data_IF_217392572235
#
_entry.id   IF_217392572235
#
_cell.length_a   1.000
_cell.length_b   1.000
_cell.length_c   1.000
_cell.angle_alpha   90.00
_cell.angle_beta   90.00
_cell.angle_gamma   90.00
#
_symmetry.space_group_name_H-M   'P 1'
#
loop_
_entity.id
_entity.type
_entity.pdbx_description
1 polymer ?
#
# COMPACT_ATOMS: atom_id res chain seq x y z
N UNK A 1 -31.17 10.07 4.28
CA UNK A 1 -30.42 9.52 4.96
C UNK A 1 -29.43 10.60 5.73
N UNK A 2 -29.63 10.84 6.99
CA UNK A 2 -29.08 11.82 7.55
C UNK A 2 -27.66 10.98 8.88
N UNK A 3 -26.29 11.25 8.50
CA UNK A 3 -25.52 10.57 9.22
C UNK A 3 -25.36 10.78 10.69
N UNK A 4 -25.62 10.06 11.54
CA UNK A 4 -25.11 10.37 13.05
C UNK A 4 -23.88 10.86 13.04
N UNK A 5 -24.01 12.29 13.45
CA UNK A 5 -22.43 12.45 14.20
C UNK A 5 -22.10 12.20 15.31
N UNK A 6 -20.93 11.38 15.54
CA UNK A 6 -20.49 11.28 16.83
C UNK A 6 -21.02 12.36 18.14
N UNK A 7 -22.12 12.61 18.65
CA UNK A 7 -22.06 13.96 19.79
C UNK A 7 -21.60 13.62 20.72
N UNK A 8 -21.40 12.15 21.74
CA UNK A 8 -21.27 11.49 22.94
C UNK A 8 -19.90 12.20 23.02
N UNK A 9 -19.00 12.15 22.45
CA UNK A 9 -17.91 12.11 22.87
C UNK A 9 -17.06 13.53 22.59
N UNK A 10 -18.21 14.96 21.60
CA UNK A 10 -17.64 16.19 21.52
C UNK A 10 -18.81 16.95 21.51
N UNK A 11 -19.36 17.18 23.05
CA UNK A 11 -20.72 18.02 22.92
C UNK A 11 -20.78 19.29 22.62
N UNK A 12 -19.31 20.04 22.26
CA UNK A 12 -18.88 21.43 22.38
C UNK A 12 -18.39 21.45 20.45
N UNK A 13 -18.71 20.56 19.71
CA UNK A 13 -18.28 20.55 18.63
C UNK A 13 -16.59 21.26 18.21
N UNK A 14 -15.74 21.06 19.26
CA UNK A 14 -14.21 21.65 19.30
C UNK A 14 -13.45 20.62 19.45
N UNK A 15 -12.12 20.64 18.50
CA UNK A 15 -11.81 19.81 17.88
C UNK A 15 -10.45 20.46 18.06
N UNK A 16 -9.81 20.52 18.94
CA UNK A 16 -8.14 21.00 19.34
C UNK A 16 -6.84 19.93 18.74
N UNK A 17 -6.27 20.76 17.41
CA UNK A 17 -4.94 19.87 17.34
C UNK A 17 -4.31 20.83 17.77
N UNK A 18 -3.21 19.98 18.76
CA UNK A 18 -1.83 20.96 19.34
C UNK A 18 -0.61 19.89 18.84
N UNK A 19 0.40 20.17 17.66
CA UNK A 19 2.06 19.84 17.70
C UNK A 19 2.83 20.42 18.65
N UNK A 20 3.35 19.44 19.65
CA UNK A 20 3.75 19.27 21.03
C UNK A 20 5.20 19.87 20.54
N UNK A 21 5.78 19.49 19.10
CA UNK A 21 6.92 19.92 19.27
C UNK A 21 7.06 19.44 17.33
N UNK A 22 7.54 21.36 17.10
CA UNK A 22 8.20 21.05 15.60
C UNK A 22 9.31 21.50 15.04
N UNK A 23 10.05 21.18 15.42
CA UNK A 23 12.02 20.86 15.70
C UNK A 23 12.09 18.98 14.65
N UNK A 24 12.58 19.32 13.68
CA UNK A 24 13.04 17.97 12.39
C UNK A 24 14.71 18.21 13.39
N UNK A 25 15.09 16.69 13.26
CA UNK A 25 16.47 16.73 13.69
C UNK A 25 17.07 16.71 12.68
N UNK A 26 17.89 17.59 12.04
CA UNK A 26 19.27 17.64 11.28
C UNK A 26 18.66 17.15 10.26
N UNK A 27 16.97 17.01 9.48
CA UNK A 27 17.21 16.67 8.72
C UNK A 27 15.82 17.79 7.82
N UNK A 28 16.35 18.55 6.36
CA UNK A 28 14.67 18.95 5.97
C UNK A 28 13.64 18.36 5.46
N UNK A 29 12.41 18.69 6.04
CA UNK A 29 11.06 17.72 5.58
C UNK A 29 11.23 18.01 4.07
N UNK A 30 11.22 17.28 3.25
CA UNK A 30 11.14 16.80 2.24
C UNK A 30 9.68 16.05 1.41
N UNK A 31 9.08 17.09 0.76
CA UNK A 31 7.54 17.43 0.02
C UNK A 31 7.89 15.95 -1.36
N UNK A 32 9.12 16.36 -1.78
CA UNK A 32 9.46 15.37 -2.75
C UNK A 32 9.38 13.88 -2.87
N UNK A 33 10.01 13.35 -1.13
CA UNK A 33 10.02 12.19 -0.40
C UNK A 33 8.65 12.05 -0.53
N UNK A 34 7.70 12.50 -0.10
CA UNK A 34 6.11 12.60 -0.14
C UNK A 34 5.64 11.76 -1.44
N UNK A 35 5.79 12.33 -2.43
CA UNK A 35 6.10 12.04 -3.50
C UNK A 35 5.81 11.28 -4.33
N UNK A 36 7.19 10.97 -4.35
CA UNK A 36 7.93 9.33 -4.95
C UNK A 36 7.68 8.24 -3.74
N UNK A 37 7.17 8.22 -2.57
CA UNK A 37 6.47 7.09 -2.15
C UNK A 37 5.18 6.66 -2.77
N UNK A 38 4.14 8.00 -3.44
CA UNK A 38 2.93 7.86 -3.69
C UNK A 38 3.12 7.11 -5.38
N UNK A 39 4.37 8.51 -6.06
CA UNK A 39 4.47 7.72 -7.21
C UNK A 39 4.94 6.23 -7.38
N UNK A 40 5.75 5.67 -6.56
CA UNK A 40 5.96 3.97 -6.34
C UNK A 40 5.31 3.29 -6.25
N UNK A 41 4.19 3.59 -5.34
CA UNK A 41 3.18 2.35 -4.95
C UNK A 41 2.47 2.27 -5.74
N UNK A 42 1.73 0.57 -5.92
CA UNK A 42 1.37 -0.41 -7.03
C UNK A 42 -0.25 0.43 -6.65
N UNK A 43 -0.68 0.87 -8.02
CA UNK A 43 -2.29 1.42 -7.88
C UNK A 43 -3.08 -0.70 -7.88
N UNK A 44 -4.23 -0.19 -7.80
CA UNK A 44 -5.15 -1.30 -7.49
C UNK A 44 -5.45 -2.40 -8.54
N UNK A 45 -5.22 -1.91 -10.00
CA UNK A 45 -4.86 -2.66 -10.62
C UNK A 45 -3.51 -3.34 -11.21
N UNK A 46 -2.87 -2.80 -10.17
CA UNK A 46 -1.64 -3.52 -10.74
C UNK A 46 -1.61 -4.66 -9.42
N UNK A 47 -1.62 -4.46 -8.14
CA UNK A 47 -1.81 -5.36 -7.57
C UNK A 47 -2.58 -6.43 -7.53
N UNK A 48 -3.95 -6.62 -8.21
CA UNK A 48 -4.73 -7.36 -8.68
C UNK A 48 -4.12 -8.14 -10.01
N UNK A 49 -3.18 -7.71 -10.96
CA UNK A 49 -2.78 -8.34 -11.76
C UNK A 49 -1.19 -9.10 -10.92
N UNK A 50 -0.62 -8.71 -10.18
CA UNK A 50 0.82 -8.88 -9.02
C UNK A 50 -0.14 -10.52 -8.50
N UNK A 51 -0.81 -10.35 -7.79
CA UNK A 51 -2.06 -11.16 -7.46
C UNK A 51 -2.38 -12.93 -8.20
N UNK A 52 -2.83 -12.35 -9.27
CA UNK A 52 -3.30 -13.35 -10.24
C UNK A 52 -1.88 -14.40 -10.44
N UNK A 53 -1.04 -13.05 -11.06
CA UNK A 53 0.53 -13.62 -11.53
C UNK A 53 0.70 -14.71 -10.73
N UNK A 54 1.04 -14.45 -9.65
CA UNK A 54 1.94 -15.01 -8.67
C UNK A 54 1.15 -16.28 -7.83
N UNK A 55 -0.20 -15.97 -7.72
CA UNK A 55 -0.95 -17.21 -7.22
C UNK A 55 -1.51 -18.40 -8.29
N UNK A 56 -1.99 -17.68 -9.30
CA UNK A 56 -2.77 -18.60 -10.25
C UNK A 56 -2.17 -18.96 -11.44
N UNK A 57 -1.13 -18.69 -12.25
CA UNK A 57 0.14 -18.54 -12.96
C UNK A 57 1.24 -18.68 -12.42
N UNK A 58 1.56 -18.92 -11.04
CA UNK A 58 2.78 -19.24 -10.40
C UNK A 58 4.21 -18.52 -10.89
N UNK A 59 4.03 -17.38 -11.57
CA UNK A 59 4.71 -16.60 -12.40
C UNK A 59 6.37 -16.46 -11.72
N UNK A 60 7.02 -16.46 -11.72
CA UNK A 60 8.58 -16.21 -11.20
C UNK A 60 8.50 -14.40 -11.10
N UNK A 61 9.05 -13.70 -10.49
CA UNK A 61 9.08 -12.30 -10.22
C UNK A 61 9.85 -11.52 -11.20
N UNK A 62 10.46 -12.46 -11.81
CA UNK A 62 11.05 -11.29 -12.97
C UNK A 62 9.98 -11.33 -14.26
N UNK A 63 9.04 -12.17 -14.41
CA UNK A 63 7.89 -12.36 -15.60
C UNK A 63 6.85 -11.64 -15.56
N UNK A 64 6.51 -11.52 -13.81
CA UNK A 64 5.82 -10.67 -13.25
C UNK A 64 6.02 -8.86 -13.54
N UNK A 65 7.29 -8.84 -13.30
CA UNK A 65 8.13 -7.39 -13.28
C UNK A 65 8.18 -6.77 -14.71
N UNK A 66 8.24 -7.98 -15.61
CA UNK A 66 8.74 -7.50 -17.50
C UNK A 66 7.02 -7.54 -18.01
N UNK A 67 6.22 -7.82 -17.36
CA UNK A 67 4.81 -7.74 -17.93
C UNK A 67 4.07 -6.39 -17.48
N UNK A 68 4.45 -6.27 -15.79
CA UNK A 68 4.09 -4.55 -15.12
C UNK A 68 4.59 -3.63 -16.15
N UNK A 69 5.86 -3.85 -16.13
CA UNK A 69 6.60 -2.94 -16.98
C UNK A 69 6.04 -2.46 -18.36
N UNK A 70 5.66 -3.28 -19.49
CA UNK A 70 5.13 -3.39 -20.30
C UNK A 70 3.37 -3.00 -20.25
N UNK A 71 2.64 -3.39 -19.57
CA UNK A 71 1.28 -2.97 -19.28
C UNK A 71 1.04 -1.56 -18.61
N UNK A 72 1.63 -0.81 -17.76
CA UNK A 72 1.65 -0.14 -16.99
C UNK A 72 2.56 1.33 -17.28
N UNK A 73 3.68 0.71 -18.53
CA UNK A 73 4.76 1.77 -19.03
C UNK A 73 5.05 2.35 -17.79
N UNK A 74 5.38 1.82 -16.87
CA UNK A 74 6.15 2.42 -15.44
C UNK A 74 7.19 1.54 -14.82
N UNK A 75 8.11 2.27 -13.98
CA UNK A 75 9.21 2.01 -12.94
C UNK A 75 8.62 0.99 -12.09
N UNK A 76 8.93 -0.34 -12.18
CA UNK A 76 8.72 -1.46 -11.11
C UNK A 76 10.17 -1.68 -10.65
N UNK A 77 9.32 -1.23 -8.49
CA UNK A 77 10.46 -1.41 -7.93
C UNK A 77 10.58 -2.99 -7.46
N UNK A 78 11.68 -3.44 -7.26
CA UNK A 78 11.95 -4.51 -6.99
C UNK A 78 11.94 -5.47 -5.54
N UNK A 79 12.33 -4.25 -4.67
CA UNK A 79 12.10 -4.85 -3.03
C UNK A 79 9.98 -4.14 -2.53
N UNK A 80 9.83 -3.72 -3.12
CA UNK A 80 8.09 -3.51 -3.11
C UNK A 80 7.55 -4.30 -3.86
N UNK A 81 7.96 -5.17 -5.31
CA UNK A 81 7.45 -5.90 -6.18
C UNK A 81 7.46 -7.21 -4.84
N UNK A 82 8.99 -7.66 -4.42
CA UNK A 82 9.13 -9.06 -3.53
C UNK A 82 8.12 -8.76 -2.38
N UNK A 83 8.04 -7.50 -1.95
CA UNK A 83 7.05 -7.62 -0.65
C UNK A 83 5.66 -8.03 -1.13
N UNK A 84 5.01 -7.62 -2.32
CA UNK A 84 3.59 -7.89 -2.64
C UNK A 84 3.92 -9.42 -2.67
N UNK A 85 4.40 -9.84 -3.33
CA UNK A 85 4.28 -11.12 -3.73
C UNK A 85 4.30 -12.20 -2.78
N UNK A 86 5.69 -11.54 -1.63
CA UNK A 86 5.71 -12.61 0.17
C UNK A 86 4.14 -12.48 0.35
N UNK A 87 3.50 -11.45 0.62
CA UNK A 87 2.84 -11.19 1.07
C UNK A 87 1.24 -12.06 0.51
N UNK A 88 1.05 -12.30 -1.02
CA UNK A 88 0.35 -12.61 -1.57
C UNK A 88 0.18 -14.66 -0.86
N UNK A 89 1.73 -15.19 -1.02
CA UNK A 89 2.03 -15.84 -0.59
C UNK A 89 1.84 -16.46 0.53
N UNK A 90 2.06 -15.70 1.38
CA UNK A 90 1.82 -15.59 2.84
C UNK A 90 0.32 -16.10 3.20
N UNK A 91 -0.50 -14.98 2.76
CA UNK A 91 -2.17 -15.21 3.05
C UNK A 91 -3.05 -16.17 2.48
N UNK A 92 -2.38 -17.18 0.92
CA UNK A 92 -2.46 -18.24 0.69
C UNK A 92 -2.01 -19.10 1.41
N UNK A 93 -1.48 -19.34 2.05
CA UNK A 93 -0.77 -20.66 2.99
C UNK A 93 -1.46 -20.51 4.13
N UNK A 94 -2.00 -19.02 4.85
CA UNK A 94 -2.89 -19.12 6.11
C UNK A 94 -4.59 -19.61 5.62
N UNK A 95 -4.85 -18.76 4.56
CA UNK A 95 -6.47 -19.27 4.04
C UNK A 95 -6.76 -20.98 3.58
N UNK A 96 -5.46 -21.81 2.99
CA UNK A 96 -5.32 -22.91 2.80
C UNK A 96 -5.21 -23.80 4.09
N UNK A 97 -5.23 -23.35 5.49
CA UNK A 97 -4.46 -24.00 6.09
C UNK A 97 -6.36 -24.02 7.12
N UNK A 98 -7.09 -23.25 6.99
CA UNK A 98 -8.37 -23.01 8.00
C UNK A 98 -9.37 -24.14 6.98
N UNK A 99 -8.60 -25.51 6.24
CA UNK A 99 -9.86 -25.78 5.45
C UNK A 99 -9.56 -27.70 6.09
N UNK A 100 -9.59 -27.80 7.26
CA UNK A 100 -9.31 -28.76 7.56
C UNK A 100 -10.43 -29.13 9.20
#
# INVERSE_FOLDING_TARGET
MLYKLPIKNNPNFLIFVTTLLNEHSGHNLDVSACHFEAFKAFTKPMLKDIEWMSIHDYLKSLAIKRMLKAKYNRKVYNQDLYKVIYKYHHNNNTYGNDVL
#
